data_IF_854585966316
#
_entry.id   IF_854585966316
#
_cell.length_a   1.000
_cell.length_b   1.000
_cell.length_c   1.000
_cell.angle_alpha   90.00
_cell.angle_beta   90.00
_cell.angle_gamma   90.00
#
_symmetry.space_group_name_H-M   'P 1'
#
loop_
_entity.id
_entity.type
_entity.pdbx_description
1 polymer ?
#
# COMPACT_ATOMS: atom_id res chain seq x y z
N UNK A 1 -27.73 -11.59 16.40
CA UNK A 1 -27.86 -10.89 15.64
C UNK A 1 -26.62 -10.87 14.76
N UNK A 2 -26.84 -11.47 13.59
CA UNK A 2 -25.42 -11.11 12.59
C UNK A 2 -25.75 -9.75 11.89
N UNK A 3 -24.64 -9.01 11.84
CA UNK A 3 -25.23 -7.51 11.51
C UNK A 3 -24.37 -8.00 9.76
N UNK A 4 -25.47 -7.63 8.63
CA UNK A 4 -25.13 -7.96 7.21
C UNK A 4 -24.30 -6.30 7.15
N UNK A 5 -23.26 -6.78 7.10
CA UNK A 5 -22.34 -5.65 6.34
C UNK A 5 -22.41 -5.67 4.38
N UNK A 6 -22.35 -4.69 3.65
CA UNK A 6 -22.08 -4.82 2.83
C UNK A 6 -20.56 -4.79 2.21
N UNK A 7 -19.90 -5.77 0.78
CA UNK A 7 -18.54 -5.67 0.81
C UNK A 7 -18.27 -4.52 -0.18
N UNK A 8 -17.22 -3.54 -0.40
CA UNK A 8 -16.64 -2.94 -1.13
C UNK A 8 -15.16 -3.60 -1.53
N UNK A 9 -15.32 -3.80 -2.72
CA UNK A 9 -14.09 -4.27 -3.44
C UNK A 9 -13.27 -3.34 -4.25
N UNK A 10 -11.78 -3.29 -3.89
CA UNK A 10 -10.76 -2.85 -4.78
C UNK A 10 -10.24 -3.71 -6.09
N UNK A 11 -9.83 -3.74 -6.72
CA UNK A 11 -9.57 -4.44 -8.23
C UNK A 11 -8.75 -3.84 -9.42
N UNK A 12 -8.29 -4.46 -10.38
CA UNK A 12 -7.67 -3.62 -11.13
C UNK A 12 -8.65 -2.58 -12.02
N UNK A 13 -10.21 -2.57 -11.82
CA UNK A 13 -11.31 -1.93 -12.44
C UNK A 13 -10.95 -0.10 -11.78
N UNK A 14 -10.28 -0.35 -10.54
CA UNK A 14 -10.12 0.79 -9.61
C UNK A 14 -8.73 1.01 -9.85
N UNK A 15 -8.23 0.29 -10.64
CA UNK A 15 -6.18 0.84 -10.82
C UNK A 15 -5.27 0.42 -10.14
N UNK A 16 -6.17 -1.25 -9.18
CA UNK A 16 -5.44 -1.85 -8.11
C UNK A 16 -4.07 -2.92 -9.07
N UNK A 17 -3.05 -2.82 -9.49
CA UNK A 17 -2.04 -3.37 -10.17
C UNK A 17 -2.20 -5.37 -9.86
N UNK A 18 -2.81 -5.66 -8.85
CA UNK A 18 -2.65 -7.07 -8.26
C UNK A 18 -2.89 -7.45 -7.06
N UNK A 19 -2.31 -8.43 -6.93
CA UNK A 19 -2.59 -8.81 -5.32
C UNK A 19 -2.32 -7.87 -4.36
N UNK A 20 -2.62 -7.85 -3.53
CA UNK A 20 -2.45 -6.83 -2.09
C UNK A 20 -1.59 -7.87 -1.01
N UNK A 21 -0.24 -7.94 -0.63
CA UNK A 21 0.28 -8.93 0.11
C UNK A 21 0.55 -8.06 1.84
N UNK A 22 0.14 -6.91 1.80
CA UNK A 22 0.03 -6.39 3.06
C UNK A 22 -0.65 -5.17 2.42
N UNK A 23 -1.15 -4.56 3.79
CA UNK A 23 -1.73 -2.98 4.07
C UNK A 23 -1.26 -2.29 5.09
N UNK A 24 -1.31 -0.85 5.18
CA UNK A 24 -1.34 -0.30 6.44
C UNK A 24 -2.43 1.08 6.25
N UNK A 25 -2.96 1.72 7.19
CA UNK A 25 -3.55 2.58 7.12
C UNK A 25 -2.99 3.56 7.86
N UNK A 26 -2.07 4.53 7.35
CA UNK A 26 -1.84 5.76 7.97
C UNK A 26 -2.98 6.76 8.75
N UNK A 27 -2.10 7.76 9.39
CA UNK A 27 -2.67 9.05 10.75
C UNK A 27 -3.77 10.23 9.28
N UNK A 28 -3.77 9.87 8.55
CA UNK A 28 -4.24 10.69 7.15
C UNK A 28 -5.60 10.00 6.73
N UNK A 29 -5.60 8.50 7.41
CA UNK A 29 -6.95 7.92 6.30
C UNK A 29 -6.53 7.40 4.63
N UNK A 30 -4.83 7.71 4.64
CA UNK A 30 -4.42 6.95 3.42
C UNK A 30 -4.28 5.53 3.58
N UNK A 31 -4.93 4.53 2.44
CA UNK A 31 -4.55 3.11 2.79
C UNK A 31 -2.95 2.84 2.24
N UNK A 32 -2.32 2.18 2.38
CA UNK A 32 -0.62 1.93 1.66
C UNK A 32 -1.18 0.38 1.31
N UNK A 33 -0.95 -0.09 0.17
CA UNK A 33 -1.34 -1.50 0.29
C UNK A 33 0.29 -1.78 -1.02
N UNK A 34 0.92 -3.11 -0.18
CA UNK A 34 2.14 -3.52 -0.75
C UNK A 34 1.54 -4.76 -1.72
N UNK A 35 2.43 -4.39 -2.85
CA UNK A 35 1.64 -5.12 -4.17
C UNK A 35 2.66 -6.58 -4.63
N UNK A 36 2.34 -7.56 -5.31
CA UNK A 36 3.27 -8.53 -5.31
C UNK A 36 3.76 -7.94 -6.67
N UNK A 37 4.24 -7.15 -7.46
CA UNK A 37 5.21 -7.14 -8.42
C UNK A 37 4.90 -4.95 -9.13
N UNK A 38 3.87 -4.46 -8.14
CA UNK A 38 4.29 -3.14 -8.91
C UNK A 38 4.33 -2.03 -7.56
N UNK A 39 5.31 -2.34 -6.59
CA UNK A 39 5.18 -1.93 -5.62
C UNK A 39 4.46 -1.45 -4.57
N UNK A 40 3.97 0.00 -3.96
CA UNK A 40 2.54 0.34 -3.15
C UNK A 40 1.76 0.76 -4.11
N UNK A 41 0.67 0.59 -3.60
CA UNK A 41 -0.60 1.16 -4.47
C UNK A 41 -1.29 2.22 -3.00
N UNK A 42 -1.27 3.54 -3.21
CA UNK A 42 -1.27 4.56 -2.37
C UNK A 42 -2.98 4.67 -2.66
N UNK A 43 -4.16 4.45 -1.63
CA UNK A 43 -5.28 4.97 -1.67
C UNK A 43 -5.76 5.99 -0.64
N UNK A 44 -6.45 6.81 -1.64
CA UNK A 44 -6.86 8.22 -0.46
C UNK A 44 -8.36 8.47 -0.20
N UNK A 45 -9.41 7.24 -0.58
CA UNK A 45 -10.43 7.07 -0.44
C UNK A 45 -11.60 6.81 -1.58
N UNK A 46 -10.64 7.38 -2.74
CA UNK A 46 -11.47 7.77 -4.15
C UNK A 46 -10.27 6.74 -5.38
N UNK A 47 -9.67 7.17 -5.21
CA UNK A 47 -8.51 7.16 -6.30
C UNK A 47 -6.99 6.30 -6.02
N UNK A 48 -6.34 5.67 -6.43
CA UNK A 48 -5.44 4.64 -6.18
C UNK A 48 -4.09 5.32 -7.05
N UNK A 49 -2.66 5.60 -6.43
CA UNK A 49 -1.18 6.17 -6.82
C UNK A 49 -0.46 4.62 -6.64
N UNK A 50 0.53 4.71 -7.72
CA UNK A 50 0.99 3.74 -7.40
C UNK A 50 2.66 3.97 -7.12
N UNK A 51 3.29 3.82 -6.37
CA UNK A 51 4.82 4.20 -6.27
C UNK A 51 5.77 3.14 -6.51
N UNK A 52 6.48 2.74 -7.41
CA UNK A 52 7.22 2.06 -7.20
C UNK A 52 8.44 2.00 -7.97
N UNK A 53 9.55 0.91 -8.01
CA UNK A 53 10.95 1.68 -8.10
C UNK A 53 11.38 2.75 -9.28
N UNK A 54 10.59 3.20 -10.05
CA UNK A 54 11.09 4.54 -10.82
C UNK A 54 11.20 5.66 -10.03
N UNK A 55 10.34 5.36 -9.11
CA UNK A 55 9.59 6.26 -7.39
C UNK A 55 10.48 6.32 -6.41
N UNK A 56 11.57 5.49 -6.32
CA UNK A 56 12.89 5.30 -5.83
C UNK A 56 12.57 3.92 -4.30
N UNK A 57 11.24 3.62 -4.58
CA UNK A 57 11.53 2.17 -4.14
C UNK A 57 12.34 1.19 -4.28
N UNK A 58 12.76 0.41 -3.20
CA UNK A 58 13.92 -0.27 -3.74
C UNK A 58 13.68 -1.82 -4.19
N UNK A 59 12.07 -2.15 -4.18
CA UNK A 59 11.74 -3.45 -4.52
C UNK A 59 10.35 -3.29 -5.20
N UNK A 60 9.68 -3.85 -6.26
CA UNK A 60 8.56 -3.98 -7.13
C UNK A 60 7.90 -4.87 -6.81
N UNK A 61 8.31 -5.96 -5.14
CA UNK A 61 7.29 -6.89 -4.62
C UNK A 61 7.03 -6.08 -3.07
N UNK A 62 6.48 -6.20 -2.73
CA UNK A 62 6.35 -5.89 -0.98
C UNK A 62 5.82 -6.09 0.10
N UNK A 63 6.26 -6.77 0.83
CA UNK A 63 5.68 -7.81 1.72
C UNK A 63 5.42 -7.31 3.09
N UNK A 64 5.85 -5.99 3.47
CA UNK A 64 5.49 -5.41 4.51
C UNK A 64 5.27 -3.60 4.72
N UNK A 65 4.60 -3.08 5.25
CA UNK A 65 4.62 -1.86 5.44
C UNK A 65 4.22 -1.60 7.10
N UNK A 66 5.27 -0.84 7.15
CA UNK A 66 5.19 -0.10 9.08
C UNK A 66 5.47 1.19 9.17
N UNK A 67 4.83 2.19 10.10
CA UNK A 67 4.68 3.34 10.57
C UNK A 67 5.57 3.60 11.53
N UNK A 68 6.80 4.38 11.61
CA UNK A 68 7.22 4.78 12.98
C UNK A 68 6.28 6.15 13.57
N UNK A 69 7.14 5.88 14.92
CA UNK A 69 6.54 7.26 16.07
C UNK A 69 6.11 8.50 14.96
N UNK A 70 7.33 8.75 14.09
CA UNK A 70 7.57 9.99 13.31
C UNK A 70 6.42 9.97 12.12
N UNK A 71 5.62 9.20 12.00
CA UNK A 71 4.82 9.29 10.66
C UNK A 71 5.57 8.41 9.33
N UNK A 72 7.05 7.91 9.45
CA UNK A 72 7.61 7.42 8.49
C UNK A 72 6.93 6.07 7.76
N UNK A 73 7.09 6.12 6.61
CA UNK A 73 6.52 4.24 6.37
C UNK A 73 7.73 3.83 5.47
N UNK A 74 8.34 2.73 6.77
CA UNK A 74 9.52 1.80 6.44
C UNK A 74 8.51 0.09 5.58
N UNK A 75 9.01 0.31 4.01
CA UNK A 75 8.58 -0.64 3.05
C UNK A 75 9.45 -2.09 2.92
N UNK A 76 9.02 -2.85 3.42
CA UNK A 76 9.69 -4.05 3.24
C UNK A 76 9.50 -4.73 2.15
N UNK A 77 10.93 -4.73 0.83
CA UNK A 77 10.48 -5.11 -0.40
C UNK A 77 11.34 -6.11 -0.77
N UNK A 78 11.45 -7.10 -1.58
CA UNK A 78 12.44 -8.00 -2.15
C UNK A 78 13.71 -8.09 -2.45
N UNK A 79 13.57 -6.77 -2.48
CA UNK A 79 15.09 -6.25 -2.66
C UNK A 79 16.22 -5.07 -1.97
N UNK A 80 15.39 -4.95 -0.59
CA UNK A 80 15.69 -4.28 0.53
C UNK A 80 14.25 -3.49 1.31
N UNK A 81 14.97 -2.47 1.81
CA UNK A 81 13.86 -1.62 2.71
C UNK A 81 13.95 -0.17 2.39
N UNK A 82 12.96 0.55 2.25
CA UNK A 82 12.67 1.89 1.80
C UNK A 82 11.98 2.57 2.95
N UNK A 83 12.27 3.90 3.48
CA UNK A 83 11.73 4.79 4.13
C UNK A 83 11.37 5.64 3.13
N UNK A 84 10.10 5.61 3.57
CA UNK A 84 9.17 7.44 3.28
C UNK A 84 8.58 8.05 4.30
N UNK A 85 9.85 8.90 3.77
CA UNK A 85 9.52 10.24 4.10
C UNK A 85 8.88 11.76 3.97
N UNK A 86 7.99 12.57 4.97
CA UNK A 86 7.39 13.35 4.38
C UNK A 86 7.30 14.43 5.03
#
# INVERSE_FOLDING_TARGET
MRRRGTWRSLDGTNGLPGPVLCFHQDAGGYLWMGTWGRGVALYDGNTIQLLGTADGLAGDRVWSIAEDGAGRKWIGTSSGLSCWDR
#
